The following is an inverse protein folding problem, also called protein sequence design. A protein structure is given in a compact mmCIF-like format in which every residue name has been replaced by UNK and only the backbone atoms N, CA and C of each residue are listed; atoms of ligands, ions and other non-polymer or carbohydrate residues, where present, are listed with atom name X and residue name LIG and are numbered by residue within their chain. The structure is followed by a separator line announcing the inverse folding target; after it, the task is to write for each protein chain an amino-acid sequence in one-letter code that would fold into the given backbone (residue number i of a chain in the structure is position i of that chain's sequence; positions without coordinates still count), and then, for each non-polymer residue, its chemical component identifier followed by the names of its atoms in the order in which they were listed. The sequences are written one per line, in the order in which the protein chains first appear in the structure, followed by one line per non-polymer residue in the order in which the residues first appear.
data_IF_828847422994
#
_entry.id   IF_828847422994
#
_cell.length_a   1.000
_cell.length_b   1.000
_cell.length_c   1.000
_cell.angle_alpha   90.00
_cell.angle_beta   90.00
_cell.angle_gamma   90.00
#
_symmetry.space_group_name_H-M   'P 1'
#
loop_
_entity.id
_entity.type
_entity.pdbx_description
1 polymer ?
#
# COMPACT_ATOMS: atom_id res chain seq x y z
N UNK A 1 37.20 3.10 -7.12
CA UNK A 1 36.83 3.03 -8.38
C UNK A 1 35.21 3.87 -8.35
N UNK A 2 35.23 4.74 -9.21
CA UNK A 2 34.56 5.73 -9.09
C UNK A 2 33.22 5.49 -10.63
N UNK A 3 32.06 4.45 -10.25
CA UNK A 3 31.19 4.06 -11.11
C UNK A 3 30.88 5.71 -11.99
N UNK A 4 31.16 5.80 -13.18
CA UNK A 4 30.38 6.63 -14.26
C UNK A 4 29.26 6.25 -14.61
N UNK A 5 28.10 6.89 -13.97
CA UNK A 5 26.75 6.77 -14.64
C UNK A 5 26.80 7.19 -15.66
N UNK A 6 27.59 7.11 -16.96
CA UNK A 6 26.79 7.56 -18.48
C UNK A 6 25.02 7.32 -18.27
N UNK A 7 24.32 8.06 -17.42
CA UNK A 7 22.74 8.47 -17.51
C UNK A 7 22.73 10.04 -18.13
N UNK A 8 22.26 10.15 -19.73
CA UNK A 8 21.84 11.69 -19.64
C UNK A 8 21.44 12.75 -18.84
N UNK A 9 20.91 12.46 -18.05
CA UNK A 9 20.16 12.62 -16.85
C UNK A 9 20.91 13.06 -15.71
N UNK A 10 22.19 12.56 -15.30
CA UNK A 10 23.03 12.63 -13.99
C UNK A 10 21.91 11.71 -13.12
N UNK A 11 20.88 11.16 -13.27
CA UNK A 11 20.26 10.48 -11.93
C UNK A 11 20.60 8.88 -11.58
N UNK A 12 21.04 9.13 -10.43
CA UNK A 12 21.87 8.03 -9.86
C UNK A 12 20.82 7.26 -8.88
N UNK A 13 19.87 7.13 -8.79
CA UNK A 13 18.81 6.30 -8.17
C UNK A 13 17.28 7.12 -8.33
N UNK A 14 16.15 6.10 -8.20
CA UNK A 14 15.19 6.18 -7.79
C UNK A 14 14.32 5.90 -6.75
N UNK A 15 13.67 6.64 -5.57
CA UNK A 15 12.75 6.62 -4.31
C UNK A 15 11.03 7.29 -5.62
N UNK A 16 10.78 5.61 -4.76
CA UNK A 16 9.26 5.48 -5.93
C UNK A 16 8.31 5.59 -4.32
N UNK A 17 7.56 6.43 -4.70
CA UNK A 17 6.38 6.55 -4.12
C UNK A 17 5.15 4.90 -4.65
N UNK A 18 4.37 4.39 -3.64
CA UNK A 18 3.95 3.55 -4.01
C UNK A 18 2.20 3.13 -4.48
N UNK A 19 1.07 4.45 -3.76
CA UNK A 19 -0.22 4.18 -4.55
C UNK A 19 -0.72 5.21 -4.91
N UNK A 20 -1.12 5.06 -6.19
CA UNK A 20 -1.54 5.97 -7.16
C UNK A 20 0.15 6.38 -7.90
N UNK A 21 0.62 5.42 -7.91
CA UNK A 21 2.07 5.71 -8.67
C UNK A 21 2.11 4.31 -9.13
N UNK A 22 2.95 2.91 -8.25
CA UNK A 22 3.25 1.85 -8.88
C UNK A 22 1.87 0.95 -8.45
N UNK A 23 1.47 1.16 -7.21
CA UNK A 23 0.01 0.86 -6.90
C UNK A 23 -1.11 1.42 -7.26
N UNK A 24 -2.52 0.68 -7.86
CA UNK A 24 -3.66 1.21 -8.84
C UNK A 24 -4.38 1.90 -7.49
N UNK A 25 -5.29 2.80 -7.74
CA UNK A 25 -6.26 3.20 -6.46
C UNK A 25 -7.46 2.04 -6.44
N UNK A 26 -7.82 1.86 -4.93
CA UNK A 26 -9.16 0.80 -5.26
C UNK A 26 -10.03 1.51 -5.64
N UNK A 27 -10.66 0.62 -6.48
CA UNK A 27 -11.96 0.75 -7.43
C UNK A 27 -13.41 1.19 -6.42
N UNK A 28 -14.07 1.65 -6.64
CA UNK A 28 -15.38 1.50 -6.12
C UNK A 28 -16.10 0.55 -5.68
N UNK A 29 -16.07 -0.68 -6.14
CA UNK A 29 -16.62 -2.32 -5.86
C UNK A 29 -15.48 -2.13 -4.57
N UNK A 30 -14.45 -1.98 -4.78
CA UNK A 30 -13.63 -2.61 -3.29
C UNK A 30 -14.02 -1.97 -2.13
N UNK A 31 -13.80 -0.54 -2.59
CA UNK A 31 -14.75 0.50 -0.91
C UNK A 31 -15.80 -0.17 -1.00
N UNK A 32 -16.88 -0.24 -1.78
CA UNK A 32 -18.17 -0.95 -1.33
C UNK A 32 -18.17 -2.59 -0.49
N UNK A 33 -17.24 -3.42 -1.05
CA UNK A 33 -16.82 -4.41 -0.47
C UNK A 33 -16.45 -4.57 0.89
N UNK A 34 -15.33 -3.52 0.94
CA UNK A 34 -14.74 -3.21 2.53
C UNK A 34 -16.21 -2.98 3.22
N UNK A 35 -16.44 -2.04 3.08
CA UNK A 35 -17.77 -1.38 3.34
C UNK A 35 -19.08 -2.25 4.07
N UNK A 36 -19.31 -3.27 2.93
CA UNK A 36 -20.42 -4.11 3.94
C UNK A 36 -19.68 -4.93 4.34
N UNK A 37 -18.11 -5.45 4.18
CA UNK A 37 -18.06 -6.31 5.48
C UNK A 37 -17.33 -5.66 6.68
N UNK A 38 -17.41 -4.26 6.66
CA UNK A 38 -17.08 -3.75 7.90
C UNK A 38 -18.73 -3.43 8.70
N UNK A 39 -19.94 -4.05 7.67
CA UNK A 39 -20.83 -3.78 8.40
C UNK A 39 -21.48 -2.25 8.86
N UNK A 40 -20.99 -1.81 7.38
CA UNK A 40 -21.48 -0.31 7.80
C UNK A 40 -23.15 0.48 7.37
N UNK A 41 -23.18 1.54 8.27
CA UNK A 41 -24.89 1.85 8.18
C UNK A 41 -25.13 2.08 7.02
N UNK A 42 -26.24 1.90 6.05
CA UNK A 42 -27.15 2.16 5.22
C UNK A 42 -26.50 2.31 3.70
N UNK A 43 -25.15 1.50 3.29
CA UNK A 43 -23.66 1.30 2.56
C UNK A 43 -23.76 2.66 2.31
N UNK A 44 -23.21 3.76 3.33
CA UNK A 44 -22.83 5.10 2.71
C UNK A 44 -21.69 5.10 2.68
N UNK A 45 -21.06 4.93 1.35
CA UNK A 45 -19.96 4.63 1.39
C UNK A 45 -19.02 6.01 1.81
N UNK A 46 -19.19 6.97 1.51
CA UNK A 46 -18.66 8.35 1.58
C UNK A 46 -18.45 8.12 3.37
N UNK A 47 -18.96 8.21 4.55
CA UNK A 47 -19.04 8.20 5.24
C UNK A 47 -18.23 6.77 6.12
N UNK A 48 -18.36 6.04 5.27
CA UNK A 48 -17.26 4.95 5.92
C UNK A 48 -16.34 5.07 4.98
N UNK A 49 -15.91 5.75 3.47
CA UNK A 49 -14.20 6.36 3.39
C UNK A 49 -13.92 7.61 4.38
N UNK A 50 -14.95 8.16 5.05
CA UNK A 50 -14.59 9.53 5.72
C UNK A 50 -14.00 8.85 7.43
N UNK A 51 -14.68 7.54 8.21
CA UNK A 51 -14.40 7.02 9.04
C UNK A 51 -13.14 6.48 9.11
N UNK A 52 -12.88 5.44 7.91
CA UNK A 52 -11.68 4.50 7.24
C UNK A 52 -10.07 5.35 7.42
N UNK A 53 -10.60 6.77 6.84
CA UNK A 53 -9.41 7.70 6.75
C UNK A 53 -8.59 8.30 7.63
N UNK A 54 -9.49 9.08 8.72
CA UNK A 54 -9.82 9.54 10.19
C UNK A 54 -8.64 8.77 10.96
N UNK A 55 -8.49 7.63 11.39
CA UNK A 55 -7.29 7.16 11.94
C UNK A 55 -6.37 6.08 11.07
N UNK A 56 -6.06 6.44 9.83
CA UNK A 56 -5.14 5.68 9.15
C UNK A 56 -4.01 6.41 9.17
N UNK A 57 -3.72 7.83 9.46
CA UNK A 57 -2.15 8.56 9.45
C UNK A 57 -1.62 8.16 10.92
N UNK A 58 -2.34 7.48 11.75
CA UNK A 58 -1.59 6.77 13.22
C UNK A 58 -1.61 5.46 12.91
N UNK A 59 -2.20 4.27 11.91
CA UNK A 59 -2.44 3.25 11.68
C UNK A 59 -0.79 2.93 10.73
N UNK A 60 -1.01 3.92 9.92
CA UNK A 60 0.45 3.71 8.63
C UNK A 60 1.71 4.17 9.24
N UNK A 61 1.26 4.82 10.30
CA UNK A 61 2.71 5.15 10.94
C UNK A 61 3.12 4.02 12.29
N UNK A 62 2.46 3.59 12.02
CA UNK A 62 2.69 2.25 13.33
C UNK A 62 2.59 2.47 14.88
N UNK A 63 1.69 3.06 14.45
CA UNK A 63 1.21 4.30 16.12
C UNK A 63 -0.16 3.23 16.46
N UNK A 64 -1.35 2.85 15.55
CA UNK A 64 -2.30 1.53 15.81
C UNK A 64 -1.76 0.72 15.70
N UNK A 65 -2.77 -0.71 16.51
CA UNK A 65 -2.52 -1.96 15.94
C UNK A 65 -3.53 -2.16 15.00
N UNK A 66 -3.99 -3.36 13.87
CA UNK A 66 -4.61 -3.39 13.35
C UNK A 66 -6.15 -3.64 14.54
N UNK A 67 -6.18 -3.93 15.47
CA UNK A 67 -7.39 -3.79 16.51
C UNK A 67 -7.41 -2.81 16.77
N UNK A 68 -6.60 -1.69 17.21
CA UNK A 68 -7.16 -0.74 17.37
C UNK A 68 -7.41 0.18 16.12
N UNK A 69 -6.84 0.23 14.75
CA UNK A 69 -7.11 1.30 14.04
C UNK A 69 -8.67 0.74 13.78
N UNK A 70 -9.03 -0.61 13.63
CA UNK A 70 -10.61 -0.79 13.07
C UNK A 70 -11.34 -1.01 14.20
N UNK A 71 -11.12 -0.99 15.47
CA UNK A 71 -12.24 -0.47 16.78
C UNK A 71 -12.22 1.30 16.41
N UNK A 72 -11.42 2.08 15.94
CA UNK A 72 -11.96 3.21 15.76
C UNK A 72 -13.03 3.61 14.43
N UNK A 73 -12.35 2.79 13.59
CA UNK A 73 -13.05 2.91 12.21
C UNK A 73 -14.48 2.09 12.80
N UNK A 74 -15.09 1.21 13.28
CA UNK A 74 -15.81 0.26 13.81
C UNK A 74 -16.76 1.17 14.66
N UNK A 75 -16.13 2.15 15.56
CA UNK A 75 -16.50 2.48 16.77
C UNK A 75 -16.68 1.28 17.78
N UNK A 76 -16.61 0.31 17.94
CA UNK A 76 -16.33 -0.76 18.63
C UNK A 76 -15.35 -1.97 18.15
N UNK A 77 -14.74 -2.70 19.23
CA UNK A 77 -13.48 -4.17 18.97
C UNK A 77 -14.81 -5.08 17.78
N UNK A 78 -13.59 -5.69 16.79
CA UNK A 78 -14.27 -6.55 15.95
C UNK A 78 -13.86 -8.02 16.74
N UNK A 79 -14.34 -9.14 16.51
CA UNK A 79 -13.66 -10.22 17.39
C UNK A 79 -12.91 -10.60 16.28
N UNK A 80 -12.19 -11.39 16.45
CA UNK A 80 -10.46 -11.96 15.84
C UNK A 80 -10.91 -12.10 14.37
N UNK A 81 -11.94 -13.51 13.91
CA UNK A 81 -12.22 -13.57 12.50
C UNK A 81 -12.55 -12.44 12.16
N UNK A 82 -13.30 -11.47 12.51
CA UNK A 82 -13.90 -10.14 11.45
C UNK A 82 -12.96 -9.51 11.57
N UNK A 83 -11.59 -9.03 12.16
CA UNK A 83 -10.69 -7.96 12.33
C UNK A 83 -9.84 -8.80 11.24
N UNK A 84 -9.73 -10.43 10.98
CA UNK A 84 -9.21 -10.78 9.96
C UNK A 84 -9.87 -10.41 8.79
N UNK A 85 -10.99 -10.81 7.94
CA UNK A 85 -11.43 -10.47 7.14
C UNK A 85 -11.60 -8.89 6.75
N UNK A 86 -11.34 -8.43 7.80
CA UNK A 86 -11.58 -6.58 7.14
C UNK A 86 -9.91 -6.10 6.77
N UNK A 87 -9.33 -6.88 7.28
CA UNK A 87 -7.68 -6.06 7.09
C UNK A 87 -7.04 -7.16 5.89
N UNK A 88 -7.93 -8.54 5.44
CA UNK A 88 -7.21 -8.97 4.15
C UNK A 88 -8.06 -8.36 3.22
N UNK A 89 -9.40 -7.48 3.28
CA UNK A 89 -10.43 -7.09 2.08
C UNK A 89 -9.38 -5.69 2.25
N UNK A 90 -8.79 -5.08 3.21
CA UNK A 90 -8.42 -3.75 3.34
C UNK A 90 -6.74 -4.23 2.01
N UNK A 91 -6.07 -4.50 2.88
CA UNK A 91 -4.19 -5.32 2.24
C UNK A 91 -5.16 -5.04 0.46
N UNK A 92 -6.14 -6.22 0.45
CA UNK A 92 -6.02 -6.65 -1.22
C UNK A 92 -6.40 -5.41 -1.57
N UNK A 93 -6.95 -4.24 -1.66
CA UNK A 93 -7.68 -3.01 -1.90
C UNK A 93 -6.35 -2.12 -2.51
N UNK A 94 -4.42 -2.27 -1.49
CA UNK A 94 -3.83 -1.94 -2.31
C UNK A 94 -2.53 -2.96 -3.16
N UNK A 95 -3.02 -3.98 -3.25
CA UNK A 95 -1.79 -4.67 -3.66
C UNK A 95 -1.86 -4.57 -5.25
N UNK A 96 -2.61 -4.17 -6.01
CA UNK A 96 -2.56 -4.52 -7.17
C UNK A 96 -1.95 -3.27 -7.81
N UNK A 97 -1.29 -3.62 -9.13
CA UNK A 97 -0.48 -2.45 -9.32
C UNK A 97 -0.34 -2.33 -11.23
N UNK A 98 -0.06 -1.32 -11.20
CA UNK A 98 0.00 -0.84 -12.76
C UNK A 98 0.92 -1.53 -13.49
N UNK A 99 0.77 -2.41 -14.21
CA UNK A 99 2.05 -3.12 -15.22
C UNK A 99 2.26 -2.09 -16.28
N UNK A 100 2.14 -1.04 -16.28
CA UNK A 100 2.77 0.03 -17.49
C UNK A 100 4.09 0.80 -17.01
N UNK A 101 3.59 1.05 -15.08
CA UNK A 101 4.48 1.65 -14.34
C UNK A 101 6.00 0.42 -14.35
N UNK A 102 4.98 -0.70 -13.86
CA UNK A 102 5.78 -2.15 -13.58
C UNK A 102 6.88 -2.40 -14.75
N UNK A 103 6.36 -1.69 -16.17
CA UNK A 103 7.17 -1.95 -17.53
C UNK A 103 8.05 -0.84 -17.44
N UNK A 104 8.34 0.77 -16.89
CA UNK A 104 9.02 1.29 -16.70
C UNK A 104 10.49 1.30 -15.56
N UNK A 105 10.04 0.09 -14.49
CA UNK A 105 10.54 0.08 -13.51
C UNK A 105 11.73 -1.24 -13.73
N UNK A 106 11.22 -1.90 -14.44
CA UNK A 106 12.07 -3.20 -15.30
C UNK A 106 13.15 -2.08 -16.33
N UNK A 107 12.62 -1.36 -17.48
CA UNK A 107 13.74 -0.76 -17.92
C UNK A 107 14.77 -0.07 -16.70
N UNK A 108 14.56 0.72 -16.08
CA UNK A 108 15.14 1.44 -14.94
C UNK A 108 16.51 0.05 -14.17
N UNK A 109 15.49 -0.96 -13.84
CA UNK A 109 16.44 -2.01 -13.51
C UNK A 109 17.53 -2.35 -14.32
N UNK A 110 16.96 -2.56 -15.76
CA UNK A 110 17.35 -2.89 -16.72
C UNK A 110 19.18 -2.13 -17.21
N UNK A 111 19.07 -0.85 -16.93
CA UNK A 111 19.93 0.03 -16.67
C UNK A 111 20.82 0.21 -14.98
N UNK A 112 20.52 -0.66 -14.56
CA UNK A 112 21.59 -0.75 -13.45
C UNK A 112 20.95 0.34 -11.94
N UNK A 113 19.89 1.69 -12.38
CA UNK A 113 19.77 2.19 -11.27
C UNK A 113 18.92 1.68 -10.41
N UNK A 114 19.28 1.81 -8.91
CA UNK A 114 19.16 1.36 -7.43
C UNK A 114 17.59 2.28 -7.52
N UNK A 115 16.77 1.36 -6.99
CA UNK A 115 15.12 1.67 -6.95
C UNK A 115 14.93 1.24 -5.59
N UNK A 116 14.18 2.63 -4.35
CA UNK A 116 13.73 1.57 -3.09
C UNK A 116 12.46 2.96 -3.25
N UNK A 117 11.57 2.01 -2.74
CA UNK A 117 10.34 1.95 -2.21
C UNK A 117 10.33 2.96 -1.05
N UNK A 118 9.21 4.27 -1.11
CA UNK A 118 8.59 5.35 0.54
C UNK A 118 7.46 5.06 0.09
N UNK A 119 6.59 4.53 0.75
CA UNK A 119 5.08 4.76 0.69
C UNK A 119 4.94 4.86 2.37
N UNK A 120 4.22 5.52 2.52
CA UNK A 120 3.39 5.23 3.91
C UNK A 120 2.09 4.16 3.86
N UNK A 121 2.38 3.19 4.88
CA UNK A 121 2.10 1.92 5.27
C UNK A 121 1.74 1.01 6.25
N UNK A 122 0.54 0.70 6.66
CA UNK A 122 0.60 -0.10 7.76
C UNK A 122 1.37 -1.29 7.74
N UNK A 123 2.13 -1.49 8.95
CA UNK A 123 3.06 -3.07 9.03
C UNK A 123 2.71 -4.20 8.28
N UNK A 124 1.00 -4.42 8.44
CA UNK A 124 0.69 -5.71 7.81
C UNK A 124 0.58 -5.76 6.07
N UNK A 125 0.41 -4.50 6.01
CA UNK A 125 0.49 -4.50 4.02
C UNK A 125 2.08 -4.37 4.08
N UNK A 126 2.77 -3.73 4.56
CA UNK A 126 3.94 -3.30 4.46
C UNK A 126 4.75 -4.71 3.69
N UNK A 127 4.66 -5.44 4.99
CA UNK A 127 5.05 -7.03 4.78
C UNK A 127 4.23 -7.70 3.77
N UNK A 128 3.10 -7.60 3.74
CA UNK A 128 2.70 -8.49 2.13
C UNK A 128 3.09 -7.75 0.45
N UNK A 129 3.51 -6.43 0.71
CA UNK A 129 3.91 -6.07 -0.57
C UNK A 129 5.60 -6.43 -0.91
N UNK A 130 6.77 -6.32 0.87
CA UNK A 130 7.95 -7.22 0.54
C UNK A 130 7.64 -8.93 0.32
N UNK A 131 6.49 -9.14 0.13
CA UNK A 131 6.34 -10.77 -0.16
C UNK A 131 6.18 -11.06 -1.59
N UNK A 132 6.13 -9.16 -2.36
CA UNK A 132 5.64 -9.84 -3.87
C UNK A 132 6.71 -9.98 -5.00
N UNK A 133 6.52 -11.11 -6.05
CA UNK A 133 7.81 -10.81 -6.64
C UNK A 133 8.52 -9.55 -7.62
N UNK A 134 7.30 -8.80 -7.98
CA UNK A 134 8.18 -7.24 -8.65
C UNK A 134 8.62 -6.41 -7.63
N UNK A 135 8.32 -6.76 -6.54
CA UNK A 135 9.19 -5.46 -5.45
C UNK A 135 10.29 -6.33 -5.00
N UNK A 136 10.54 -7.30 -4.61
CA UNK A 136 11.83 -8.30 -4.55
C UNK A 136 12.45 -7.96 -5.92
N UNK A 137 12.21 -8.36 -7.16
CA UNK A 137 13.00 -7.79 -8.17
C UNK A 137 13.15 -6.57 -8.38
N UNK A 138 12.60 -5.95 -8.18
CA UNK A 138 12.87 -4.26 -8.82
C UNK A 138 13.75 -3.52 -7.58
N UNK A 139 13.26 -3.35 -6.66
CA UNK A 139 13.46 -3.07 -5.53
C UNK A 139 14.77 -3.05 -4.91
N UNK A 140 15.60 -2.53 -4.45
CA UNK A 140 17.03 -2.75 -3.55
C UNK A 140 16.15 -2.86 -1.71
N UNK A 141 16.99 -2.88 -0.72
CA UNK A 141 16.42 -2.83 0.49
C UNK A 141 16.88 -1.22 1.37
N UNK A 142 16.15 -0.26 1.73
CA UNK A 142 16.37 0.30 1.85
C UNK A 142 17.58 -0.20 3.64
N UNK A 143 18.65 0.73 3.62
CA UNK A 143 19.22 0.72 5.05
C UNK A 143 19.09 1.36 6.15
#
# INVERSE_FOLDING_TARGET
MTRTYDSRTGVKALILDYNGVAGLQPTTAMWTRLADLAEWPDRHLRSFQDAFWAPRNAYDAGQLSDLAYWAKVLGHHPGPRWLRTLRDADTAMWTHTDPHVLDILHRARAARLPMVLLSNAPAHLSNVLDATDWRRELMDDAL
#
